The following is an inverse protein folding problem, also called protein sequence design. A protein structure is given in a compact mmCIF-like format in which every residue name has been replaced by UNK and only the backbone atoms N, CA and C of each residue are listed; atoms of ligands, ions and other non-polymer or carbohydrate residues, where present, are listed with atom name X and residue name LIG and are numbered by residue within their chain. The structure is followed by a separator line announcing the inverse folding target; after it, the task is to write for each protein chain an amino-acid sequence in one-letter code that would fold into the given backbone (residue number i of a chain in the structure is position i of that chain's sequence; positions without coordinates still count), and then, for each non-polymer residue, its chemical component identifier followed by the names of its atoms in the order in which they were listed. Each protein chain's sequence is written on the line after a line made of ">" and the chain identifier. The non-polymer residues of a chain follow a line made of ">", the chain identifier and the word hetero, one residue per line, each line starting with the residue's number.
data_IF_854829309583
#
_entry.id   IF_854829309583
#
_cell.length_a   1.000
_cell.length_b   1.000
_cell.length_c   1.000
_cell.angle_alpha   90.00
_cell.angle_beta   90.00
_cell.angle_gamma   90.00
#
_symmetry.space_group_name_H-M   'P 1'
#
loop_
_entity.id
_entity.type
_entity.pdbx_description
1 polymer ?
#
# COMPACT_ATOMS: atom_id res chain seq x y z
N UNK A 1 -8.35 -1.39 0.93
CA UNK A 1 -7.66 -1.23 2.40
C UNK A 1 -8.84 -1.41 3.96
N UNK A 2 -8.15 -2.18 4.48
CA UNK A 2 -8.51 -2.93 5.76
C UNK A 2 -9.50 -1.21 6.96
N UNK A 3 -10.67 -1.95 7.33
CA UNK A 3 -10.97 -0.30 8.48
C UNK A 3 -10.12 -0.10 9.40
N UNK A 4 -9.12 -1.23 9.48
CA UNK A 4 -7.92 -0.67 10.58
C UNK A 4 -6.74 0.32 9.94
N UNK A 5 -6.50 0.00 8.93
CA UNK A 5 -5.53 0.83 7.99
C UNK A 5 -6.27 1.86 7.66
N UNK A 6 -7.63 2.39 7.35
CA UNK A 6 -8.15 3.60 7.16
C UNK A 6 -8.22 4.10 8.42
N UNK A 7 -8.40 4.17 9.40
CA UNK A 7 -8.97 4.41 10.40
C UNK A 7 -7.77 5.00 11.41
N UNK A 8 -6.04 3.79 10.87
CA UNK A 8 -4.82 4.46 11.10
C UNK A 8 -4.45 6.00 10.26
N UNK A 9 -4.92 5.74 9.15
CA UNK A 9 -4.72 6.68 8.39
C UNK A 9 -4.82 7.96 8.71
N UNK A 10 -6.38 8.18 8.80
CA UNK A 10 -7.34 9.61 9.79
C UNK A 10 -6.44 9.87 11.14
N UNK A 11 -6.08 8.77 12.05
CA UNK A 11 -5.67 9.40 13.39
C UNK A 11 -4.32 9.79 12.98
N UNK A 12 -3.53 9.04 12.10
CA UNK A 12 -2.35 10.02 11.89
C UNK A 12 -2.25 11.38 10.87
N UNK A 13 -3.12 11.24 9.90
CA UNK A 13 -3.62 12.58 9.48
C UNK A 13 -3.59 13.87 10.88
N UNK A 14 -4.69 13.50 11.49
CA UNK A 14 -4.83 14.13 12.81
C UNK A 14 -3.65 14.66 13.60
N UNK A 15 -3.14 13.48 14.14
CA UNK A 15 -1.93 13.94 14.70
C UNK A 15 -0.98 14.82 14.31
N UNK A 16 -0.79 14.43 12.41
CA UNK A 16 0.22 15.22 11.67
C UNK A 16 -0.59 16.71 11.28
N UNK A 17 -1.66 17.24 11.71
CA UNK A 17 -2.54 18.67 11.95
C UNK A 17 -2.51 18.95 12.85
N UNK A 18 -2.83 18.69 14.02
CA UNK A 18 -3.18 19.06 15.33
C UNK A 18 -2.24 19.30 16.52
N UNK A 19 -1.31 18.29 16.21
CA UNK A 19 -0.53 18.63 17.27
C UNK A 19 0.69 18.96 16.93
N UNK A 20 1.39 19.69 17.76
CA UNK A 20 3.09 19.91 18.32
C UNK A 20 3.89 18.64 18.36
N UNK A 21 4.33 18.71 17.35
CA UNK A 21 5.35 17.30 16.97
C UNK A 21 6.84 18.09 16.82
N UNK A 22 7.62 16.98 17.31
CA UNK A 22 9.29 17.62 16.73
C UNK A 22 8.93 17.40 15.24
N UNK A 23 10.32 17.60 14.56
CA UNK A 23 10.67 17.54 13.05
C UNK A 23 11.06 15.94 13.21
N UNK A 24 11.13 15.22 14.24
CA UNK A 24 11.62 13.55 14.13
C UNK A 24 10.36 12.91 13.77
N UNK A 25 9.39 12.83 14.83
CA UNK A 25 7.60 12.29 15.27
C UNK A 25 6.72 12.65 14.17
N UNK A 26 7.10 13.72 13.50
CA UNK A 26 6.30 14.24 12.12
C UNK A 26 6.76 13.69 10.55
N UNK A 27 8.09 13.05 11.03
CA UNK A 27 9.00 12.82 9.68
C UNK A 27 8.44 11.42 9.82
N UNK A 28 8.15 10.22 11.17
CA UNK A 28 8.43 8.68 11.38
C UNK A 28 6.90 8.62 10.78
N UNK A 29 5.57 9.51 11.53
CA UNK A 29 4.75 9.34 11.12
C UNK A 29 4.27 9.71 9.42
N UNK A 30 4.96 10.31 8.81
CA UNK A 30 4.50 10.65 7.78
C UNK A 30 4.80 9.50 6.59
N UNK A 31 6.80 8.79 7.29
CA UNK A 31 6.82 7.49 6.82
C UNK A 31 5.78 6.45 6.67
N UNK A 32 5.35 6.06 8.18
CA UNK A 32 4.14 5.25 8.62
C UNK A 32 2.50 5.53 7.58
N UNK A 33 2.03 6.86 7.38
CA UNK A 33 1.77 6.91 6.61
C UNK A 33 1.79 6.37 5.51
N UNK A 34 2.90 7.15 4.62
CA UNK A 34 3.29 6.33 3.45
C UNK A 34 3.16 5.03 2.87
N UNK A 35 4.13 4.68 3.71
CA UNK A 35 3.71 2.73 4.55
C UNK A 35 2.73 1.94 4.00
N UNK A 36 1.62 2.78 4.81
CA UNK A 36 0.33 2.27 5.08
C UNK A 36 -0.16 2.20 3.44
N UNK A 37 -0.06 3.41 2.45
CA UNK A 37 -0.44 3.42 1.70
C UNK A 37 0.32 2.72 0.05
N UNK A 38 1.25 2.80 0.14
CA UNK A 38 1.87 2.47 -0.67
C UNK A 38 1.93 0.46 -0.65
N UNK A 39 1.50 -0.24 0.85
CA UNK A 39 1.31 -1.47 0.80
C UNK A 39 0.06 -1.53 -0.22
N UNK A 40 -1.13 -0.68 0.32
CA UNK A 40 -2.14 -0.76 -0.10
C UNK A 40 -2.43 -0.65 -1.56
N UNK A 41 -1.33 0.44 -2.01
CA UNK A 41 -1.23 0.57 -3.76
C UNK A 41 -0.96 -0.37 -4.34
N UNK A 42 0.18 -1.70 -3.35
CA UNK A 42 0.82 -2.27 -4.64
C UNK A 42 -0.56 -3.40 -4.19
N UNK A 43 -0.69 -3.76 -2.72
CA UNK A 43 -2.32 -4.92 -3.03
C UNK A 43 -2.97 -4.69 -4.28
N UNK A 44 -3.90 -3.73 -4.54
CA UNK A 44 -4.62 -2.97 -5.40
C UNK A 44 -3.99 -3.55 -6.68
N UNK A 45 -2.63 -2.85 -7.33
CA UNK A 45 -2.24 -3.66 -8.55
C UNK A 45 -1.96 -5.04 -8.37
N UNK A 46 -1.52 -5.69 -7.76
CA UNK A 46 -2.11 -7.16 -7.87
C UNK A 46 -3.39 -7.68 -8.16
N UNK A 47 -4.02 -7.42 -7.42
CA UNK A 47 -5.70 -7.76 -7.80
C UNK A 47 -5.97 -7.13 -9.21
N UNK A 48 -5.39 -5.65 -9.85
CA UNK A 48 -5.87 -5.83 -11.18
C UNK A 48 -5.21 -6.68 -11.77
N UNK A 49 -4.12 -6.73 -12.19
CA UNK A 49 -3.15 -7.60 -12.57
C UNK A 49 -4.13 -9.12 -12.84
N UNK A 50 -4.48 -9.79 -11.62
CA UNK A 50 -4.62 -10.65 -11.48
C UNK A 50 -6.44 -10.99 -12.57
N UNK A 51 -7.15 -9.54 -12.06
CA UNK A 51 -8.71 -9.59 -13.06
C UNK A 51 -7.96 -9.44 -14.73
N UNK A 52 -6.91 -8.83 -14.83
CA UNK A 52 -6.58 -8.76 -16.44
C UNK A 52 -6.12 -9.94 -16.69
N UNK A 53 -5.24 -10.59 -16.57
CA UNK A 53 -4.87 -12.38 -16.53
C UNK A 53 -6.03 -12.95 -16.65
N UNK A 54 -7.07 -12.93 -15.77
CA UNK A 54 -8.30 -13.59 -15.62
C UNK A 54 -8.77 -13.53 -16.76
N UNK A 55 -9.24 -12.42 -17.12
CA UNK A 55 -10.02 -11.93 -17.92
C UNK A 55 -9.48 -12.02 -20.07
N UNK A 56 -8.16 -11.53 -20.13
CA UNK A 56 -7.32 -11.68 -21.32
C UNK A 56 -6.98 -12.77 -21.79
N UNK A 57 -7.65 -13.91 -20.57
CA UNK A 57 -6.24 -15.36 -20.88
C UNK A 57 -5.08 -15.23 -21.63
N UNK A 58 -4.67 -14.11 -21.00
CA UNK A 58 -3.30 -13.49 -21.65
C UNK A 58 -2.00 -13.80 -20.77
N UNK A 59 -0.75 -14.75 -21.25
CA UNK A 59 0.31 -15.09 -20.66
C UNK A 59 1.18 -14.05 -19.57
N UNK A 60 1.21 -12.95 -20.62
CA UNK A 60 2.07 -11.57 -20.34
C UNK A 60 1.59 -10.83 -18.88
N UNK A 61 0.02 -11.03 -18.56
CA UNK A 61 -0.27 -10.42 -17.56
C UNK A 61 0.02 -11.65 -16.30
N UNK A 62 -0.25 -13.00 -16.64
CA UNK A 62 0.43 -14.05 -15.43
C UNK A 62 1.44 -13.55 -15.32
N UNK A 63 2.82 -13.70 -16.33
CA UNK A 63 4.16 -13.57 -15.72
C UNK A 63 4.34 -12.28 -15.22
N UNK A 64 3.22 -10.69 -15.29
CA UNK A 64 3.51 -9.66 -14.55
C UNK A 64 2.97 -9.95 -13.33
N UNK A 65 1.58 -10.45 -13.18
CA UNK A 65 1.38 -10.72 -11.54
C UNK A 65 2.47 -11.84 -10.95
N UNK A 66 3.19 -12.93 -11.65
CA UNK A 66 4.20 -13.68 -10.68
C UNK A 66 4.77 -12.74 -10.75
N UNK A 67 5.58 -11.66 -10.83
CA UNK A 67 7.27 -11.24 -10.82
C UNK A 67 6.60 -9.82 -9.95
N UNK A 68 5.26 -9.66 -9.86
CA UNK A 68 5.04 -8.57 -8.73
C UNK A 68 4.34 -9.08 -7.20
N UNK A 69 3.61 -10.67 -7.54
CA UNK A 69 3.64 -11.31 -6.08
C UNK A 69 4.72 -11.33 -5.43
N UNK A 70 5.89 -12.21 -6.53
CA UNK A 70 6.94 -12.72 -5.77
C UNK A 70 7.83 -11.28 -4.85
N UNK A 71 8.10 -10.19 -5.76
CA UNK A 71 8.53 -8.63 -5.34
C UNK A 71 7.97 -8.43 -3.98
N UNK A 72 6.63 -8.56 -4.03
CA UNK A 72 5.85 -8.14 -2.73
C UNK A 72 6.09 -9.20 -1.56
N UNK A 73 6.23 -10.25 -1.75
CA UNK A 73 6.68 -11.38 -0.66
C UNK A 73 8.30 -11.31 0.08
N UNK A 74 8.79 -10.78 -1.14
CA UNK A 74 10.63 -10.55 -0.43
C UNK A 74 10.62 -9.74 0.66
N UNK A 75 9.84 -8.40 0.32
CA UNK A 75 9.57 -7.16 1.24
C UNK A 75 8.36 -7.63 2.55
N UNK A 76 8.09 -8.40 2.88
CA UNK A 76 7.12 -8.95 3.99
C UNK A 76 7.25 -10.25 4.32
#
# INVERSE_FOLDING_TARGET
>A
MSTVDQRLLEIIGIMLEKRELTPMEAHELRESHRFIVDRERKRARLLNLLFAARIGKDWIWFEKLTNEYNAFNKLY
#
